data_IF_957803372798
#
_entry.id   IF_957803372798
#
_cell.length_a   1.000
_cell.length_b   1.000
_cell.length_c   1.000
_cell.angle_alpha   90.00
_cell.angle_beta   90.00
_cell.angle_gamma   90.00
#
_symmetry.space_group_name_H-M   'P 1'
#
loop_
_entity.id
_entity.type
_entity.pdbx_description
1 polymer ?
#
# COMPACT_ATOMS: atom_id res chain seq x y z
N UNK A 1 -82.55 -1.29 -73.15
CA UNK A 1 -82.65 -2.79 -73.64
C UNK A 1 -81.41 -3.36 -73.22
N UNK A 2 -81.91 -4.57 -72.34
CA UNK A 2 -80.66 -5.39 -71.78
C UNK A 2 -79.40 -4.70 -70.87
N UNK A 3 -79.79 -5.76 -69.40
CA UNK A 3 -80.23 -6.69 -68.93
C UNK A 3 -79.34 -6.88 -68.05
N UNK A 4 -79.70 -7.10 -66.75
CA UNK A 4 -79.17 -7.42 -65.41
C UNK A 4 -78.21 -8.50 -65.68
N UNK A 5 -76.64 -8.92 -64.50
CA UNK A 5 -76.61 -10.48 -64.08
C UNK A 5 -75.43 -9.52 -62.99
N UNK A 6 -75.04 -9.95 -61.73
CA UNK A 6 -75.70 -11.15 -60.99
C UNK A 6 -74.76 -11.35 -59.97
N UNK A 7 -75.37 -11.91 -58.70
CA UNK A 7 -75.14 -11.41 -57.01
C UNK A 7 -73.75 -12.35 -56.71
N UNK A 8 -73.37 -11.97 -55.38
CA UNK A 8 -72.57 -12.89 -54.70
C UNK A 8 -71.63 -13.23 -54.34
N UNK A 9 -70.48 -13.22 -53.57
CA UNK A 9 -70.12 -13.85 -52.46
C UNK A 9 -69.05 -12.71 -51.47
N UNK A 10 -69.67 -12.80 -50.33
CA UNK A 10 -69.29 -13.47 -48.97
C UNK A 10 -67.73 -13.40 -48.46
N UNK A 11 -67.79 -12.46 -47.18
CA UNK A 11 -67.29 -12.70 -46.30
C UNK A 11 -65.50 -12.30 -46.17
N UNK A 12 -65.35 -11.54 -44.98
CA UNK A 12 -64.26 -12.44 -44.07
C UNK A 12 -63.93 -10.95 -42.88
N UNK A 13 -63.66 -10.82 -41.86
CA UNK A 13 -63.72 -9.68 -41.32
C UNK A 13 -62.15 -9.96 -40.90
N UNK A 14 -61.52 -8.17 -41.04
CA UNK A 14 -59.83 -8.13 -40.41
C UNK A 14 -60.13 -7.34 -38.86
N UNK A 15 -59.84 -8.27 -38.28
CA UNK A 15 -59.43 -8.08 -37.17
C UNK A 15 -58.23 -7.06 -36.97
N UNK A 16 -58.71 -5.65 -36.54
CA UNK A 16 -57.54 -4.86 -35.87
C UNK A 16 -56.27 -4.94 -35.20
N UNK A 17 -55.19 -5.63 -36.15
CA UNK A 17 -54.03 -5.40 -35.53
C UNK A 17 -53.24 -4.78 -34.52
N UNK A 18 -53.66 -4.06 -33.86
CA UNK A 18 -52.71 -3.06 -32.96
C UNK A 18 -51.23 -3.40 -33.37
N UNK A 19 -50.73 -2.19 -33.64
CA UNK A 19 -49.09 -2.32 -33.99
C UNK A 19 -48.24 -2.77 -32.35
N UNK A 20 -47.91 -3.96 -32.33
CA UNK A 20 -46.43 -4.45 -31.80
C UNK A 20 -45.52 -3.41 -31.46
N UNK A 21 -45.61 -2.70 -30.30
CA UNK A 21 -43.97 -1.96 -30.27
C UNK A 21 -42.73 -2.45 -30.38
N UNK A 22 -42.65 -2.26 -31.35
CA UNK A 22 -41.39 -3.10 -31.76
C UNK A 22 -40.06 -2.75 -30.80
N UNK A 23 -39.97 -3.26 -29.98
CA UNK A 23 -38.49 -3.10 -29.30
C UNK A 23 -37.15 -2.94 -30.12
N UNK A 24 -37.19 -1.91 -30.02
CA UNK A 24 -35.44 -1.77 -30.67
C UNK A 24 -34.86 -1.69 -29.95
N UNK A 25 -34.01 -3.12 -30.05
CA UNK A 25 -32.95 -3.53 -29.29
C UNK A 25 -31.72 -2.58 -29.72
N UNK A 26 -31.45 -1.52 -29.25
CA UNK A 26 -30.55 -0.48 -29.04
C UNK A 26 -29.02 -1.41 -28.98
N UNK A 27 -28.12 -1.36 -29.89
CA UNK A 27 -26.95 -1.95 -30.37
C UNK A 27 -25.78 -0.71 -29.63
N UNK A 28 -25.08 -0.70 -29.18
CA UNK A 28 -23.71 -0.27 -28.91
C UNK A 28 -23.42 0.50 -29.91
N UNK A 29 -22.86 1.83 -30.18
CA UNK A 29 -22.31 2.23 -30.91
C UNK A 29 -20.99 2.32 -30.92
N UNK A 30 -20.17 2.72 -32.67
CA UNK A 30 -18.56 2.37 -32.34
C UNK A 30 -18.55 3.56 -31.25
N UNK A 31 -18.58 4.47 -31.45
CA UNK A 31 -18.13 5.94 -30.36
C UNK A 31 -17.63 5.14 -28.86
N UNK A 32 -19.21 4.72 -28.64
CA UNK A 32 -19.54 4.39 -27.44
C UNK A 32 -18.25 3.58 -27.13
N UNK A 33 -18.11 2.52 -27.62
CA UNK A 33 -16.84 1.43 -27.56
C UNK A 33 -15.28 2.30 -27.36
N UNK A 34 -15.32 2.88 -28.33
CA UNK A 34 -13.90 4.04 -28.51
C UNK A 34 -13.79 4.68 -26.89
N UNK A 35 -14.87 5.41 -26.66
CA UNK A 35 -14.89 6.30 -25.07
C UNK A 35 -14.95 5.39 -24.28
N UNK A 36 -15.47 4.09 -24.20
CA UNK A 36 -15.41 3.04 -23.01
C UNK A 36 -13.45 2.76 -22.77
N UNK A 37 -13.13 2.50 -23.72
CA UNK A 37 -11.37 2.29 -24.29
C UNK A 37 -10.82 3.16 -23.75
N UNK A 38 -10.86 4.62 -23.89
CA UNK A 38 -10.54 5.29 -23.60
C UNK A 38 -10.45 6.07 -22.15
N UNK A 39 -12.00 5.58 -21.73
CA UNK A 39 -11.80 5.70 -19.87
C UNK A 39 -10.95 4.73 -19.55
N UNK A 40 -11.10 3.34 -20.30
CA UNK A 40 -10.54 1.92 -19.34
C UNK A 40 -9.53 2.33 -19.12
N UNK A 41 -8.06 2.87 -20.49
CA UNK A 41 -6.84 3.23 -20.75
C UNK A 41 -6.19 4.17 -19.66
N UNK A 42 -7.03 4.85 -19.67
CA UNK A 42 -7.20 6.14 -18.56
C UNK A 42 -6.52 5.45 -16.83
N UNK A 43 -8.27 4.77 -16.76
CA UNK A 43 -8.55 4.65 -15.03
C UNK A 43 -7.41 2.96 -14.76
N UNK A 44 -6.97 2.32 -16.13
CA UNK A 44 -5.67 1.28 -15.76
C UNK A 44 -4.23 2.26 -15.67
N UNK A 45 -4.04 3.32 -16.26
CA UNK A 45 -2.39 4.29 -16.09
C UNK A 45 -2.84 4.18 -14.24
N UNK A 46 -3.71 5.29 -14.26
CA UNK A 46 -3.98 5.40 -12.32
C UNK A 46 -3.53 4.44 -11.43
N UNK A 47 -4.53 3.44 -12.21
CA UNK A 47 -4.29 2.80 -11.04
C UNK A 47 -2.85 1.41 -11.11
N UNK A 48 -2.15 1.93 -12.08
CA UNK A 48 -0.93 0.74 -12.49
C UNK A 48 -0.04 1.90 -11.73
N UNK A 49 -0.15 3.54 -11.96
CA UNK A 49 0.96 4.24 -11.14
C UNK A 49 0.59 4.07 -9.20
N UNK A 50 -0.43 3.93 -9.13
CA UNK A 50 -0.59 4.07 -7.46
C UNK A 50 0.20 2.61 -6.76
N UNK A 51 0.16 1.09 -8.08
CA UNK A 51 0.84 -0.19 -7.07
C UNK A 51 2.42 0.50 -6.74
N UNK A 52 2.68 1.28 -7.63
CA UNK A 52 4.97 1.47 -7.33
C UNK A 52 5.02 2.36 -6.38
N UNK A 53 4.17 2.95 -5.52
CA UNK A 53 4.40 3.08 -4.54
C UNK A 53 3.82 2.38 -3.24
N UNK A 54 3.27 1.90 -3.33
CA UNK A 54 2.54 0.77 -2.21
C UNK A 54 4.09 0.03 -2.16
N UNK A 55 4.69 -0.58 -2.61
CA UNK A 55 5.36 -1.28 -2.48
C UNK A 55 6.91 -1.04 -2.00
N UNK A 56 7.10 0.38 -2.45
CA UNK A 56 8.36 1.08 -1.74
C UNK A 56 7.98 1.50 -0.33
N UNK A 57 6.75 1.80 -0.09
CA UNK A 57 6.07 2.09 1.39
C UNK A 57 6.73 1.08 1.98
N UNK A 58 5.77 -0.21 1.38
CA UNK A 58 5.99 -1.37 1.61
C UNK A 58 7.16 -2.15 2.26
N UNK A 59 8.09 -1.83 1.34
CA UNK A 59 9.86 -2.45 1.95
C UNK A 59 10.30 -1.31 2.87
N UNK A 60 9.78 -0.12 3.21
CA UNK A 60 10.58 0.96 3.76
C UNK A 60 9.97 0.45 5.40
N UNK A 61 8.48 0.02 5.38
CA UNK A 61 7.85 -0.37 6.53
C UNK A 61 8.50 -1.82 7.06
N UNK A 62 9.09 -2.48 6.19
CA UNK A 62 9.67 -3.78 6.37
C UNK A 62 11.12 -2.86 7.40
N UNK A 63 11.82 -2.54 6.97
CA UNK A 63 13.20 -2.14 7.65
C UNK A 63 12.62 -1.04 8.56
N UNK A 64 12.23 -0.64 9.11
CA UNK A 64 11.47 0.29 10.07
C UNK A 64 11.61 -0.77 10.68
N UNK A 65 10.66 -1.46 10.68
CA UNK A 65 10.62 -3.22 11.64
C UNK A 65 11.62 -3.59 12.31
N UNK A 66 12.09 -4.20 10.93
CA UNK A 66 13.54 -4.62 11.63
C UNK A 66 14.23 -4.23 11.93
N UNK A 67 14.63 -2.48 11.88
CA UNK A 67 15.43 -2.23 12.27
C UNK A 67 15.30 -1.73 13.90
N UNK A 68 13.82 -1.61 13.85
CA UNK A 68 13.08 -1.36 15.53
C UNK A 68 13.52 -2.72 16.30
N UNK A 69 13.37 -4.09 16.07
CA UNK A 69 13.71 -5.02 16.70
C UNK A 69 14.67 -5.34 16.90
N UNK A 70 15.90 -5.41 16.09
CA UNK A 70 17.61 -5.27 16.19
C UNK A 70 17.81 -4.09 17.03
N UNK A 71 17.12 -2.71 17.42
CA UNK A 71 17.79 -2.02 18.16
C UNK A 71 16.94 -1.98 19.55
N UNK A 72 16.28 -2.98 20.06
CA UNK A 72 15.86 -3.49 21.00
C UNK A 72 15.93 -4.42 21.38
N UNK A 73 16.38 -5.50 20.54
CA UNK A 73 17.34 -6.49 20.93
C UNK A 73 18.77 -5.75 21.76
N UNK A 74 19.16 -4.89 20.96
CA UNK A 74 20.65 -4.15 21.43
C UNK A 74 20.44 -3.86 22.81
N UNK A 75 19.59 -2.76 22.94
CA UNK A 75 19.16 -2.15 24.31
C UNK A 75 18.82 -3.25 25.38
N UNK A 76 18.36 -4.44 24.86
CA UNK A 76 18.18 -5.64 26.27
C UNK A 76 19.51 -6.10 26.41
N UNK A 77 20.30 -6.27 25.99
CA UNK A 77 21.56 -7.12 25.80
C UNK A 77 22.46 -5.88 27.03
N UNK A 78 22.12 -4.92 26.32
CA UNK A 78 22.98 -3.49 27.40
C UNK A 78 22.21 -3.77 28.64
N UNK A 79 20.82 -3.49 28.99
CA UNK A 79 20.36 -3.52 29.42
C UNK A 79 20.52 -4.63 31.15
N UNK A 80 20.85 -5.91 30.16
CA UNK A 80 21.50 -6.70 30.89
C UNK A 80 22.39 -7.03 31.51
N UNK A 81 23.54 -6.22 30.92
CA UNK A 81 24.82 -5.89 31.49
C UNK A 81 24.74 -5.04 33.17
N UNK A 82 23.63 -4.37 32.95
CA UNK A 82 23.46 -3.16 33.91
C UNK A 82 23.89 -2.16 34.00
N UNK A 83 24.73 -1.39 34.26
CA UNK A 83 24.99 -0.10 33.98
C UNK A 83 26.10 -0.19 33.37
N UNK A 84 26.32 0.22 31.73
CA UNK A 84 27.18 0.47 30.80
C UNK A 84 27.99 1.57 30.69
N UNK A 85 29.47 1.59 31.02
CA UNK A 85 30.35 2.30 30.36
C UNK A 85 29.80 3.86 29.72
N UNK A 86 30.47 4.60 30.27
CA UNK A 86 30.21 5.77 29.45
C UNK A 86 30.68 5.89 27.93
N UNK A 87 30.52 6.59 26.73
CA UNK A 87 31.51 6.67 25.68
C UNK A 87 30.41 6.01 24.61
N UNK A 88 31.19 6.36 23.22
CA UNK A 88 30.66 6.10 21.97
C UNK A 88 31.14 4.46 21.66
N UNK A 89 30.27 3.82 21.02
CA UNK A 89 30.78 2.60 20.14
C UNK A 89 29.29 2.55 19.25
N UNK A 90 30.54 1.42 18.10
CA UNK A 90 29.82 1.29 16.96
C UNK A 90 30.02 0.52 16.52
N UNK A 91 29.20 -0.48 15.45
CA UNK A 91 29.27 -1.84 14.72
C UNK A 91 27.90 -2.14 14.22
N UNK A 92 28.15 -3.37 14.09
CA UNK A 92 27.06 -4.40 12.66
C UNK A 92 26.91 -5.16 13.51
N UNK A 93 25.33 -6.08 12.80
CA UNK A 93 24.39 -6.82 13.56
C UNK A 93 25.27 -8.48 13.17
N UNK A 94 26.09 -8.33 12.12
CA UNK A 94 27.01 -10.09 11.97
C UNK A 94 26.10 -10.10 10.67
N UNK A 95 26.75 -11.15 10.13
CA UNK A 95 26.40 -11.55 8.60
C UNK A 95 25.08 -12.22 8.58
N UNK A 96 24.51 -12.10 9.83
CA UNK A 96 22.60 -12.37 9.42
C UNK A 96 22.17 -10.81 8.78
N UNK A 97 22.74 -10.04 9.52
CA UNK A 97 22.03 -8.58 9.09
C UNK A 97 23.00 -7.24 8.61
N UNK A 98 23.56 -7.40 7.23
CA UNK A 98 24.86 -7.18 6.74
C UNK A 98 24.18 -5.82 6.36
N UNK A 99 23.61 -5.05 6.00
CA UNK A 99 23.16 -3.68 6.07
C UNK A 99 22.70 -3.22 6.81
N UNK A 100 22.53 -3.62 8.57
CA UNK A 100 21.94 -2.74 9.30
C UNK A 100 23.33 -2.64 9.88
N UNK A 101 23.93 -1.31 10.76
CA UNK A 101 24.91 -1.63 11.67
C UNK A 101 24.42 -0.38 12.83
N UNK A 102 24.52 -0.12 14.05
CA UNK A 102 24.27 0.47 15.07
C UNK A 102 25.63 1.43 15.58
N UNK A 103 24.95 2.50 16.11
CA UNK A 103 25.90 3.59 17.15
C UNK A 103 25.08 3.72 18.42
N UNK A 104 26.18 3.51 19.47
CA UNK A 104 25.64 3.40 20.60
C UNK A 104 26.38 4.60 21.43
N UNK A 105 25.94 5.72 22.01
CA UNK A 105 26.34 6.42 22.75
C UNK A 105 26.05 6.91 24.02
N UNK A 106 26.81 6.36 25.46
CA UNK A 106 26.30 6.52 26.26
C UNK A 106 26.75 7.88 27.26
N UNK A 107 25.82 8.61 27.96
CA UNK A 107 26.16 9.72 28.55
C UNK A 107 25.70 9.66 30.04
N UNK A 108 27.07 10.25 30.71
CA UNK A 108 26.40 10.76 32.53
C UNK A 108 25.44 11.66 32.44
N UNK A 109 24.20 11.49 33.30
CA UNK A 109 23.33 12.38 33.56
C UNK A 109 23.89 12.66 34.68
N UNK A 110 22.75 14.37 35.19
CA UNK A 110 23.02 15.15 36.47
C UNK A 110 23.42 14.24 37.49
N UNK A 111 22.19 12.92 37.38
CA UNK A 111 22.12 12.07 38.40
C UNK A 111 23.20 10.80 38.22
N UNK A 112 24.24 10.84 39.35
CA UNK A 112 25.32 9.95 39.05
C UNK A 112 24.79 7.77 38.70
N UNK A 113 23.28 7.88 39.57
CA UNK A 113 22.81 6.38 39.52
C UNK A 113 21.70 6.41 37.66
N UNK A 114 22.05 7.31 37.08
CA UNK A 114 21.36 7.41 35.89
C UNK A 114 22.22 7.61 34.86
N UNK A 115 22.39 6.93 33.53
CA UNK A 115 22.97 6.89 32.56
C UNK A 115 21.72 7.38 31.20
N UNK A 116 22.30 7.68 30.30
CA UNK A 116 21.45 8.48 28.90
C UNK A 116 22.27 7.41 27.63
N UNK A 117 21.08 6.17 27.50
CA UNK A 117 21.94 5.62 26.17
C UNK A 117 20.82 5.93 24.97
N UNK A 118 22.21 6.64 23.97
CA UNK A 118 21.49 6.93 22.63
C UNK A 118 21.79 5.74 22.13
N UNK A 119 21.34 5.04 21.02
CA UNK A 119 20.96 4.19 20.27
C UNK A 119 20.48 4.48 19.20
N UNK A 120 21.22 4.31 17.69
CA UNK A 120 21.19 4.83 16.80
C UNK A 120 21.37 3.50 15.68
N UNK A 121 20.50 2.72 14.87
CA UNK A 121 20.38 1.89 13.79
C UNK A 121 20.12 2.64 12.46
N UNK A 122 21.68 2.12 11.67
CA UNK A 122 21.41 2.95 10.21
C UNK A 122 21.33 1.80 9.66
N UNK A 123 20.59 2.16 8.45
CA UNK A 123 20.75 1.00 7.02
C UNK A 123 20.43 1.37 5.81
N UNK A 124 21.11 1.15 5.13
CA UNK A 124 20.54 1.60 3.51
C UNK A 124 19.62 1.65 2.78
N UNK A 125 18.74 2.23 1.94
CA UNK A 125 17.49 2.22 0.94
C UNK A 125 18.36 2.58 -0.26
N UNK A 126 18.75 1.67 -1.26
CA UNK A 126 19.45 2.20 -2.52
C UNK A 126 20.28 3.25 -2.31
N UNK A 127 20.23 4.35 -1.92
CA UNK A 127 21.24 5.48 -2.18
C UNK A 127 21.17 6.12 -0.74
N UNK A 128 19.99 5.97 -0.22
CA UNK A 128 19.91 6.50 0.91
C UNK A 128 20.30 6.28 2.28
N UNK A 129 21.22 6.70 3.14
CA UNK A 129 21.22 6.08 4.47
C UNK A 129 19.93 6.41 5.41
N UNK A 130 19.08 6.06 6.09
CA UNK A 130 18.44 6.13 7.34
C UNK A 130 19.02 5.57 8.46
N UNK A 131 18.25 6.32 9.61
CA UNK A 131 18.13 5.84 10.78
C UNK A 131 16.57 5.79 11.44
N UNK A 132 17.23 5.03 12.52
CA UNK A 132 16.14 4.93 13.93
C UNK A 132 17.02 5.16 15.15
N UNK A 133 16.39 6.43 15.74
CA UNK A 133 17.31 6.42 16.85
C UNK A 133 16.33 6.01 18.70
N UNK A 134 16.94 5.78 19.07
CA UNK A 134 16.22 5.55 20.55
C UNK A 134 17.34 6.04 21.67
N UNK A 135 16.29 6.72 22.54
CA UNK A 135 16.84 6.61 23.78
C UNK A 135 16.56 6.25 24.85
N UNK A 136 17.19 5.77 25.51
CA UNK A 136 16.56 5.16 27.18
C UNK A 136 17.51 5.50 27.64
N UNK A 137 16.70 5.42 29.52
CA UNK A 137 17.71 5.77 30.89
C UNK A 137 17.31 4.80 31.45
N UNK A 138 18.98 4.42 32.11
CA UNK A 138 19.62 2.99 32.65
C UNK A 138 19.98 3.36 33.98
N UNK A 139 19.18 3.02 35.04
CA UNK A 139 19.53 3.06 36.55
C UNK A 139 20.72 1.90 36.48
N UNK A 140 21.55 2.56 37.45
CA UNK A 140 22.08 1.31 38.23
C UNK A 140 21.43 1.03 39.58
N UNK A 141 20.92 -0.42 39.71
CA UNK A 141 20.06 -1.20 40.18
C UNK A 141 21.01 -1.72 41.23
N UNK A 142 22.13 -1.66 41.36
CA UNK A 142 23.00 -2.25 42.42
C UNK A 142 23.57 -1.10 43.14
N UNK A 143 22.88 -0.84 44.26
CA UNK A 143 22.94 -0.28 45.60
C UNK A 143 23.06 -1.32 47.30
#
# INVERSE_FOLDING_TARGET
MSMSMFKSHKGRGEARLAPTARMRNSGFTLIEIMVSLAVLAIALTVLLGLRNRDIALSSYAGHITEATLLARQRISEITFAGFPELGAREGDFGEEYPNYKWKEEVKQTPYEVVRELNLEVLWKEGKREESVRFTTFLFNARG
#
